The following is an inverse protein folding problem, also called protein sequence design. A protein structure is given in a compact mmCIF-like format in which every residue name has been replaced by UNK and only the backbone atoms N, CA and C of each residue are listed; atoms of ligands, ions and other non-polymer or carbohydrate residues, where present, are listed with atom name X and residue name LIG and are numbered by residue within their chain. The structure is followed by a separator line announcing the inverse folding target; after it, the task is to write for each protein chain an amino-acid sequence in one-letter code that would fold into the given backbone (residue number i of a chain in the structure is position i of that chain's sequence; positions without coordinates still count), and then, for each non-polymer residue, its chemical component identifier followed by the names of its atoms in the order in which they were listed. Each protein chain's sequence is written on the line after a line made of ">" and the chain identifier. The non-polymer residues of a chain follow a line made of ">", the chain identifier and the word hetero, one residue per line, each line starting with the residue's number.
data_IF_928631386604
#
_entry.id   IF_928631386604
#
_cell.length_a   1.000
_cell.length_b   1.000
_cell.length_c   1.000
_cell.angle_alpha   90.00
_cell.angle_beta   90.00
_cell.angle_gamma   90.00
#
_symmetry.space_group_name_H-M   'P 1'
#
loop_
_entity.id
_entity.type
_entity.pdbx_description
1 polymer ?
#
# COMPACT_ATOMS: atom_id res chain seq x y z
N UNK A 1 12.50 9.20 -32.84
CA UNK A 1 13.47 9.64 -33.80
C UNK A 1 15.15 9.93 -33.51
N UNK A 2 16.16 10.47 -34.47
CA UNK A 2 17.31 9.97 -34.71
C UNK A 2 18.59 10.56 -33.41
N UNK A 3 17.68 11.41 -32.41
CA UNK A 3 18.44 11.69 -31.37
C UNK A 3 19.05 10.01 -30.33
N UNK A 4 17.83 9.24 -30.63
CA UNK A 4 18.18 8.18 -30.07
C UNK A 4 18.92 6.76 -30.26
N UNK A 5 19.45 7.18 -32.15
CA UNK A 5 20.37 6.38 -32.55
C UNK A 5 21.72 6.12 -31.83
N UNK A 6 21.90 5.16 -31.39
CA UNK A 6 23.28 4.61 -30.36
C UNK A 6 23.50 5.22 -29.43
N UNK A 7 22.37 5.71 -28.32
CA UNK A 7 22.47 6.08 -27.43
C UNK A 7 21.93 4.44 -26.32
N UNK A 8 22.04 4.65 -25.10
CA UNK A 8 21.99 3.91 -24.11
C UNK A 8 20.55 4.57 -23.17
N UNK A 9 19.92 3.36 -23.28
CA UNK A 9 18.24 3.66 -22.46
C UNK A 9 18.65 3.48 -21.31
N UNK A 10 18.34 3.87 -20.31
CA UNK A 10 18.44 3.07 -18.27
C UNK A 10 16.97 3.05 -18.36
N UNK A 11 16.66 1.71 -17.66
CA UNK A 11 14.95 1.47 -17.63
C UNK A 11 15.09 0.39 -16.08
N UNK A 12 13.73 0.91 -15.27
CA UNK A 12 14.12 0.04 -13.96
C UNK A 12 13.53 -1.09 -14.10
N UNK A 13 12.66 -1.35 -15.02
CA UNK A 13 11.83 -3.03 -15.13
C UNK A 13 12.58 -3.04 -16.50
N UNK A 14 12.37 -4.58 -16.77
CA UNK A 14 12.34 -4.74 -17.92
C UNK A 14 11.22 -4.78 -19.17
N UNK A 15 12.44 -3.99 -20.63
CA UNK A 15 11.09 -3.97 -21.04
C UNK A 15 10.58 -4.59 -22.10
N UNK A 16 8.78 -5.11 -21.57
CA UNK A 16 7.73 -5.89 -22.23
C UNK A 16 7.78 -6.35 -23.60
N UNK A 17 8.02 -7.68 -23.41
CA UNK A 17 7.96 -8.13 -25.08
C UNK A 17 6.68 -8.43 -25.92
N UNK A 18 5.15 -7.94 -25.19
CA UNK A 18 4.28 -8.50 -25.62
C UNK A 18 2.93 -7.07 -25.72
N UNK A 19 2.29 -7.56 -26.14
CA UNK A 19 0.98 -6.31 -26.76
C UNK A 19 0.31 -6.47 -25.54
N UNK A 20 0.00 -5.10 -24.91
CA UNK A 20 -0.72 -4.69 -23.91
C UNK A 20 -1.93 -3.61 -24.06
N UNK A 21 -1.41 -2.45 -23.87
CA UNK A 21 -2.52 -1.30 -24.23
C UNK A 21 -1.48 -0.49 -24.82
N UNK A 22 -0.16 -0.74 -24.88
CA UNK A 22 0.19 -0.40 -26.18
C UNK A 22 1.39 -1.58 -26.27
N UNK A 23 2.22 -0.77 -27.72
CA UNK A 23 2.78 -2.03 -28.49
C UNK A 23 4.12 -2.38 -27.25
N UNK A 24 4.80 -3.59 -27.33
CA UNK A 24 6.13 -3.47 -26.87
C UNK A 24 7.29 -2.75 -26.64
N UNK A 25 7.32 -2.10 -25.34
CA UNK A 25 8.86 -1.47 -25.23
C UNK A 25 10.18 -2.42 -25.91
N UNK A 26 10.07 -3.37 -25.44
CA UNK A 26 11.53 -3.80 -26.67
C UNK A 26 11.64 -3.56 -27.97
N UNK A 27 10.52 -3.88 -28.34
CA UNK A 27 10.40 -3.18 -29.92
C UNK A 27 10.30 -1.69 -30.25
N UNK A 28 9.96 -0.54 -29.43
CA UNK A 28 10.41 0.50 -29.64
C UNK A 28 11.55 0.94 -29.36
N UNK A 29 12.48 0.14 -28.32
CA UNK A 29 13.83 0.33 -28.58
C UNK A 29 15.04 0.19 -29.35
N UNK A 30 14.72 -1.41 -30.24
CA UNK A 30 14.96 -1.62 -31.19
C UNK A 30 14.70 -0.80 -32.21
N UNK A 31 13.50 -0.12 -32.86
CA UNK A 31 12.78 0.57 -33.71
C UNK A 31 13.44 2.09 -33.45
N UNK A 32 13.36 2.46 -32.25
CA UNK A 32 14.31 3.76 -32.00
C UNK A 32 16.04 3.90 -32.53
N UNK A 33 16.57 2.63 -32.43
CA UNK A 33 18.03 2.44 -32.67
C UNK A 33 19.09 2.32 -31.46
N UNK A 34 18.83 2.10 -30.12
CA UNK A 34 19.80 2.11 -29.34
C UNK A 34 20.44 1.17 -29.39
N UNK A 35 21.58 1.48 -29.03
CA UNK A 35 22.76 0.53 -28.74
C UNK A 35 22.98 -0.51 -27.92
N UNK A 36 22.27 0.09 -26.62
CA UNK A 36 22.54 -0.14 -25.49
C UNK A 36 21.07 -0.30 -24.47
N UNK A 37 21.48 -1.03 -23.16
CA UNK A 37 20.21 -1.34 -22.18
C UNK A 37 20.57 -1.51 -21.17
N UNK A 38 20.22 -0.35 -20.10
CA UNK A 38 20.97 -0.95 -18.51
C UNK A 38 19.54 -1.36 -17.80
N UNK A 39 19.24 -2.63 -17.75
CA UNK A 39 18.34 -2.35 -17.42
C UNK A 39 17.88 -3.10 -15.34
N UNK A 40 17.61 -2.20 -14.90
CA UNK A 40 17.40 -2.79 -13.10
C UNK A 40 17.09 -3.54 -12.58
N UNK A 41 16.20 -4.55 -13.19
CA UNK A 41 15.19 -5.20 -12.67
C UNK A 41 14.64 -6.14 -14.07
N UNK A 42 15.36 -7.87 -13.58
CA UNK A 42 14.15 -8.42 -14.73
C UNK A 42 12.49 -8.28 -14.08
N UNK A 43 11.35 -8.25 -15.12
CA UNK A 43 10.21 -8.49 -14.94
C UNK A 43 10.00 -9.61 -14.39
N UNK A 44 9.09 -9.78 -13.33
CA UNK A 44 8.61 -11.08 -12.94
C UNK A 44 7.32 -11.70 -13.22
N UNK A 45 6.64 -10.80 -14.13
CA UNK A 45 5.38 -11.50 -14.92
C UNK A 45 5.56 -12.16 -16.02
N UNK A 46 4.93 -13.60 -15.96
CA UNK A 46 5.91 -14.83 -16.95
C UNK A 46 5.26 -14.58 -18.46
N UNK A 47 4.76 -13.58 -18.69
CA UNK A 47 4.47 -12.81 -20.20
C UNK A 47 5.74 -11.88 -20.75
N UNK A 48 6.49 -11.55 -19.59
CA UNK A 48 7.63 -10.76 -19.94
C UNK A 48 9.06 -11.74 -19.39
N UNK A 49 9.33 -12.14 -18.02
CA UNK A 49 10.35 -12.65 -17.34
C UNK A 49 11.77 -13.28 -18.83
N UNK A 50 12.13 -12.19 -19.01
CA UNK A 50 13.61 -12.30 -19.91
C UNK A 50 12.90 -12.69 -21.26
N UNK A 51 11.91 -12.28 -21.83
CA UNK A 51 11.88 -12.29 -23.10
C UNK A 51 12.13 -11.08 -23.74
N UNK A 52 11.87 -9.82 -23.23
CA UNK A 52 12.27 -8.61 -23.98
C UNK A 52 13.82 -8.22 -23.81
N UNK A 53 14.43 -8.79 -23.12
CA UNK A 53 16.18 -8.72 -22.84
C UNK A 53 16.30 -9.69 -23.73
N UNK A 54 16.26 -10.59 -24.12
CA UNK A 54 16.17 -11.66 -25.06
C UNK A 54 16.14 -11.05 -26.36
N UNK A 55 15.19 -10.40 -26.96
CA UNK A 55 14.43 -9.98 -27.76
C UNK A 55 15.16 -8.65 -28.42
N UNK A 56 15.57 -7.74 -27.44
CA UNK A 56 16.66 -6.81 -27.47
C UNK A 56 18.23 -7.17 -27.88
N UNK A 57 19.02 -8.29 -27.69
CA UNK A 57 20.17 -9.20 -27.40
C UNK A 57 19.88 -9.41 -29.28
N UNK A 58 19.02 -10.36 -29.17
CA UNK A 58 18.89 -11.01 -30.85
C UNK A 58 18.92 -9.78 -32.00
N UNK A 59 18.61 -8.72 -31.29
CA UNK A 59 18.20 -7.24 -32.18
C UNK A 59 19.71 -6.72 -32.32
N UNK A 60 20.80 -7.08 -31.61
CA UNK A 60 21.95 -6.54 -31.18
C UNK A 60 22.78 -5.57 -30.11
N UNK A 61 21.39 -5.07 -29.56
CA UNK A 61 21.94 -4.52 -28.31
C UNK A 61 21.99 -5.16 -27.42
N UNK A 62 23.22 -4.08 -26.85
CA UNK A 62 23.91 -4.75 -25.49
C UNK A 62 23.11 -4.25 -24.73
N UNK A 63 23.04 -5.79 -23.53
CA UNK A 63 21.86 -5.61 -22.19
C UNK A 63 23.01 -5.90 -21.51
N UNK A 64 22.70 -5.01 -20.12
CA UNK A 64 22.97 -5.07 -19.00
C UNK A 64 22.10 -5.24 -17.84
N UNK A 65 21.98 -6.02 -17.04
CA UNK A 65 20.77 -6.28 -15.82
C UNK A 65 21.75 -6.23 -14.47
N UNK A 66 20.87 -5.17 -13.74
CA UNK A 66 21.37 -5.67 -11.57
C UNK A 66 21.93 -3.86 -11.55
N UNK A 67 22.09 -2.32 -12.75
CA UNK A 67 22.63 -1.26 -11.95
C UNK A 67 21.52 -1.41 -11.22
N UNK A 68 21.22 -0.62 -9.93
CA UNK A 68 20.38 0.29 -9.15
C UNK A 68 18.91 -0.80 -8.97
N UNK A 69 19.32 -2.22 -9.01
CA UNK A 69 18.30 -2.92 -8.48
C UNK A 69 17.24 -2.61 -6.97
N UNK A 70 18.49 -2.67 -6.29
CA UNK A 70 17.64 -2.27 -4.61
C UNK A 70 16.87 -1.07 -4.98
N UNK A 71 17.13 -0.13 -5.37
CA UNK A 71 16.46 1.62 -5.33
C UNK A 71 14.91 1.17 -6.63
N UNK A 72 15.34 0.30 -7.53
CA UNK A 72 14.08 -0.21 -8.59
C UNK A 72 12.96 -0.83 -7.92
N UNK A 73 13.87 -2.23 -7.09
CA UNK A 73 12.74 -2.73 -6.34
C UNK A 73 12.14 -1.92 -5.34
N UNK A 74 12.45 -1.61 -4.26
CA UNK A 74 12.21 -0.04 -3.29
C UNK A 74 10.91 0.73 -4.17
N UNK A 75 11.19 1.08 -5.35
CA UNK A 75 10.12 1.70 -6.05
C UNK A 75 9.11 1.34 -6.79
N UNK A 76 9.11 -0.08 -7.23
CA UNK A 76 8.56 -1.11 -7.61
C UNK A 76 7.71 -2.32 -6.74
N UNK A 77 7.83 -2.00 -5.62
CA UNK A 77 7.27 -3.01 -4.38
C UNK A 77 5.61 -3.51 -4.69
N UNK A 78 5.11 -2.61 -4.57
CA UNK A 78 3.53 -2.72 -5.27
C UNK A 78 3.70 -3.61 -6.39
N UNK A 79 4.14 -3.38 -7.47
CA UNK A 79 4.13 -3.96 -8.89
C UNK A 79 4.49 -5.36 -8.55
N UNK A 80 5.50 -5.25 -7.76
CA UNK A 80 6.40 -6.97 -7.42
C UNK A 80 5.54 -7.66 -6.97
N UNK A 81 4.95 -7.07 -5.82
CA UNK A 81 3.82 -8.01 -4.51
C UNK A 81 2.56 -8.47 -5.51
N UNK A 82 2.34 -7.78 -6.09
CA UNK A 82 0.69 -7.88 -6.87
C UNK A 82 0.87 -9.08 -7.91
N UNK A 83 2.16 -9.11 -8.37
CA UNK A 83 2.79 -10.49 -9.41
C UNK A 83 3.13 -11.68 -8.93
N UNK A 84 4.24 -11.39 -7.40
CA UNK A 84 4.86 -12.71 -6.83
C UNK A 84 3.83 -13.33 -5.78
N UNK A 85 3.28 -12.68 -5.09
CA UNK A 85 2.31 -12.64 -3.90
C UNK A 85 0.71 -12.28 -4.20
N UNK A 86 0.12 -12.34 -5.68
CA UNK A 86 -1.02 -12.08 -5.66
C UNK A 86 -1.63 -11.21 -4.61
N UNK A 87 -1.47 -9.78 -4.13
CA UNK A 87 -2.10 -9.23 -3.20
C UNK A 87 -1.15 -7.77 -3.32
N UNK A 88 -1.74 -6.96 -3.06
CA UNK A 88 -0.75 -5.23 -2.86
C UNK A 88 -0.03 -5.53 -1.95
N UNK A 89 1.17 -4.64 -2.24
CA UNK A 89 2.16 -4.46 -0.49
C UNK A 89 1.20 -3.56 -0.05
N UNK A 90 1.18 -3.82 1.45
CA UNK A 90 0.56 -3.27 2.18
C UNK A 90 1.34 -2.38 3.38
N UNK A 91 1.27 -0.97 3.44
CA UNK A 91 1.91 -0.31 4.56
C UNK A 91 1.04 0.02 5.60
N UNK A 92 1.24 -0.32 6.52
CA UNK A 92 0.67 0.01 8.06
C UNK A 92 0.87 1.09 8.51
N UNK A 93 0.18 2.52 8.84
CA UNK A 93 0.60 3.81 9.13
C UNK A 93 -0.19 3.69 10.87
N UNK A 94 0.60 4.02 11.65
CA UNK A 94 0.31 3.93 13.19
C UNK A 94 0.83 5.89 13.63
N UNK A 95 -0.26 6.18 14.10
CA UNK A 95 0.04 7.71 14.95
C UNK A 95 -0.07 7.52 16.78
N UNK A 96 0.81 7.38 17.24
CA UNK A 96 0.59 7.20 18.60
C UNK A 96 1.54 8.22 19.51
N UNK A 97 1.16 8.30 21.01
CA UNK A 97 1.73 8.71 21.85
C UNK A 97 3.08 8.41 21.88
N UNK A 98 4.65 8.68 22.56
CA UNK A 98 5.40 7.52 22.90
C UNK A 98 5.38 6.93 23.81
N UNK A 99 4.29 6.80 24.21
CA UNK A 99 3.70 5.23 25.42
C UNK A 99 2.77 4.59 24.51
N UNK A 100 2.61 4.57 23.35
CA UNK A 100 1.62 3.57 22.40
C UNK A 100 0.70 4.14 22.17
N UNK A 101 -0.42 5.40 22.95
CA UNK A 101 -1.75 4.93 22.52
C UNK A 101 -2.17 5.86 21.30
N UNK A 102 -3.29 5.76 20.99
CA UNK A 102 -4.17 6.43 19.95
C UNK A 102 -5.00 7.31 20.52
N UNK A 103 -5.26 7.72 21.66
CA UNK A 103 -6.58 8.33 22.27
C UNK A 103 -6.33 7.76 23.76
N UNK A 104 -7.44 9.12 24.54
CA UNK A 104 -7.25 9.11 25.87
C UNK A 104 -8.21 8.11 26.42
N UNK A 105 -8.40 7.55 27.56
CA UNK A 105 -9.58 6.50 28.00
C UNK A 105 -11.00 6.95 27.50
N UNK A 106 -11.08 8.31 27.63
CA UNK A 106 -12.96 9.13 27.19
C UNK A 106 -12.67 8.25 25.65
N UNK A 107 -11.43 8.59 25.10
CA UNK A 107 -11.33 8.75 23.67
C UNK A 107 -10.90 9.66 22.53
N UNK A 108 -10.78 11.07 23.38
CA UNK A 108 -10.35 11.99 22.46
C UNK A 108 -9.06 11.57 22.06
N UNK A 109 -8.85 12.24 20.76
CA UNK A 109 -7.47 11.61 19.94
C UNK A 109 -6.86 12.46 18.80
N UNK A 110 -7.66 13.57 18.99
CA UNK A 110 -7.43 15.32 18.33
C UNK A 110 -6.72 16.12 19.09
N UNK A 111 -5.34 16.45 18.53
CA UNK A 111 -4.73 15.68 17.78
C UNK A 111 -3.76 15.02 18.77
N UNK A 112 -3.44 14.22 18.47
CA UNK A 112 -1.96 13.38 19.28
C UNK A 112 -0.75 13.91 18.29
N UNK A 113 -0.67 13.90 17.39
CA UNK A 113 0.47 14.21 16.64
C UNK A 113 -0.06 15.50 15.64
N UNK A 114 1.31 16.54 15.60
CA UNK A 114 1.46 17.77 14.68
C UNK A 114 1.01 18.08 13.47
N UNK A 115 1.41 18.89 12.91
CA UNK A 115 0.73 19.49 11.61
C UNK A 115 1.83 19.31 10.23
N UNK A 116 2.97 18.68 10.95
CA UNK A 116 4.01 18.49 9.77
C UNK A 116 4.00 16.99 10.09
N UNK A 117 4.06 16.25 10.61
CA UNK A 117 3.44 14.91 10.58
C UNK A 117 2.06 14.75 10.14
N UNK A 118 0.67 14.82 9.90
CA UNK A 118 -0.54 14.96 9.61
C UNK A 118 -0.18 15.35 8.04
N UNK A 119 0.83 16.41 7.91
CA UNK A 119 0.38 16.94 6.32
C UNK A 119 1.73 15.41 5.73
N UNK A 120 2.56 15.05 6.25
CA UNK A 120 3.14 13.78 5.74
C UNK A 120 2.53 12.76 5.51
N UNK A 121 1.61 12.60 6.24
CA UNK A 121 0.22 11.61 6.20
C UNK A 121 -0.37 11.91 4.45
N UNK A 122 -0.63 12.41 4.57
CA UNK A 122 -1.22 13.29 2.80
C UNK A 122 -0.35 12.71 2.08
N UNK A 123 0.83 12.79 1.89
CA UNK A 123 1.83 12.34 0.83
C UNK A 123 1.61 10.99 1.07
N UNK A 124 1.95 10.25 2.19
CA UNK A 124 1.32 8.89 1.97
C UNK A 124 0.26 8.71 1.28
N UNK A 125 -0.44 9.23 1.64
CA UNK A 125 -2.04 8.80 0.62
C UNK A 125 -1.98 8.98 -1.03
N UNK A 126 -1.38 9.88 -1.22
CA UNK A 126 -0.67 10.49 -2.77
C UNK A 126 0.07 9.32 -3.21
N UNK A 127 1.05 8.16 -2.71
CA UNK A 127 1.73 7.65 -3.22
C UNK A 127 0.96 5.46 -2.88
N UNK A 128 -0.14 5.86 -2.50
CA UNK A 128 -0.70 4.73 -2.68
C UNK A 128 -2.11 5.02 -3.43
N UNK A 129 -2.38 3.56 -4.18
CA UNK A 129 -3.47 3.13 -4.64
C UNK A 129 -4.98 3.56 -4.04
N UNK A 130 -4.27 3.05 -2.58
CA UNK A 130 -5.64 3.26 -1.36
C UNK A 130 -5.37 2.98 -0.14
N UNK A 131 -6.68 3.83 0.06
CA UNK A 131 -6.84 4.05 1.80
C UNK A 131 -7.48 2.86 2.06
N UNK A 132 -6.60 2.18 3.16
CA UNK A 132 -8.11 0.83 4.09
C UNK A 132 -8.29 1.41 5.78
N UNK A 133 -9.07 1.04 5.85
CA UNK A 133 -9.62 1.46 7.24
C UNK A 133 -10.62 -0.14 7.91
N UNK A 134 -10.86 -0.14 9.20
CA UNK A 134 -12.13 -0.95 9.91
C UNK A 134 -13.51 0.03 9.45
N UNK A 135 -14.45 -1.10 9.40
CA UNK A 135 -15.63 -0.26 9.59
C UNK A 135 -16.04 0.47 11.15
N UNK A 136 -15.34 0.11 12.21
CA UNK A 136 -15.37 0.57 13.38
C UNK A 136 -14.60 1.93 13.51
N UNK A 137 -13.45 2.28 12.63
CA UNK A 137 -12.76 3.51 12.58
C UNK A 137 -13.78 4.37 11.41
N UNK A 138 -14.42 3.92 10.60
CA UNK A 138 -15.42 4.72 9.49
C UNK A 138 -16.64 4.82 10.53
N UNK A 139 -17.06 4.19 11.64
CA UNK A 139 -18.12 4.71 12.01
C UNK A 139 -17.90 5.57 13.33
N UNK A 140 -16.67 5.47 13.98
CA UNK A 140 -15.97 6.47 14.93
C UNK A 140 -15.69 8.05 14.42
N UNK A 141 -14.93 8.08 13.41
CA UNK A 141 -14.35 9.24 13.10
C UNK A 141 -15.19 10.04 11.55
N UNK A 142 -15.66 9.19 11.44
CA UNK A 142 -16.63 9.66 9.65
C UNK A 142 -15.62 10.18 8.81
N UNK A 143 -14.71 9.57 8.66
CA UNK A 143 -13.31 9.95 7.84
C UNK A 143 -13.97 10.36 6.18
N UNK A 144 -13.28 10.90 5.91
CA UNK A 144 -13.16 11.47 4.11
C UNK A 144 -12.30 10.92 3.10
N UNK A 145 -11.04 10.01 4.33
CA UNK A 145 -9.97 9.29 3.80
C UNK A 145 -9.56 10.00 2.29
N UNK A 146 -9.31 11.17 2.36
CA UNK A 146 -8.68 12.00 0.68
C UNK A 146 -7.27 12.15 1.11
N UNK A 147 -6.60 12.95 0.33
CA UNK A 147 -5.72 13.56 0.18
C UNK A 147 -5.71 15.09 0.11
N UNK A 148 -5.57 15.90 0.94
CA UNK A 148 -5.71 17.48 0.73
C UNK A 148 -4.20 18.16 1.43
N UNK A 149 -4.50 19.38 1.08
CA UNK A 149 -2.87 20.04 0.66
C UNK A 149 -2.02 19.95 -0.20
N UNK A 150 -2.19 19.24 -0.91
CA UNK A 150 -1.45 18.81 -2.19
C UNK A 150 -1.81 19.16 -3.49
N UNK A 151 -2.41 20.29 -3.96
CA UNK A 151 -2.49 20.95 -5.17
C UNK A 151 -3.93 19.51 -5.11
N UNK A 152 -4.44 19.53 -6.70
CA UNK A 152 -5.70 18.96 -7.61
C UNK A 152 -4.70 17.63 -7.64
N UNK A 153 -4.73 16.56 -6.97
CA UNK A 153 -4.34 15.18 -7.49
C UNK A 153 -5.51 14.22 -7.50
N UNK A 154 -5.19 13.37 -8.05
CA UNK A 154 -5.92 11.65 -8.48
C UNK A 154 -6.58 11.43 -6.72
N UNK A 155 -7.33 10.83 -6.36
CA UNK A 155 -7.70 10.62 -5.08
C UNK A 155 -7.69 8.99 -5.12
N UNK A 156 -6.88 8.15 -3.75
CA UNK A 156 -6.86 7.20 -3.90
C UNK A 156 -8.37 6.59 -3.39
N UNK A 157 -8.29 4.80 -3.79
CA UNK A 157 -9.21 4.19 -3.71
C UNK A 157 -9.43 3.82 -1.84
N UNK A 158 -10.89 4.53 -1.70
CA UNK A 158 -11.26 4.33 -0.39
C UNK A 158 -11.65 3.00 0.15
N UNK A 159 -10.52 2.20 0.72
CA UNK A 159 -11.03 1.00 1.48
C UNK A 159 -11.43 0.84 2.43
N UNK A 160 -13.07 0.24 2.81
CA UNK A 160 -13.47 0.25 4.40
C UNK A 160 -13.71 -1.48 4.35
N UNK A 161 -13.70 -1.97 5.44
CA UNK A 161 -13.79 -3.55 5.86
C UNK A 161 -14.47 -3.40 6.80
N UNK A 162 -15.75 -4.28 6.77
CA UNK A 162 -17.07 -4.06 7.42
C UNK A 162 -18.29 -5.53 7.14
N UNK A 163 -17.83 -6.31 7.97
CA UNK A 163 -18.60 -7.58 7.96
C UNK A 163 -19.83 -7.99 7.48
N UNK A 164 -20.79 -6.47 8.00
CA UNK A 164 -22.03 -6.51 7.87
C UNK A 164 -22.75 -5.34 7.00
N UNK A 165 -21.64 -4.38 6.71
CA UNK A 165 -21.44 -3.19 5.81
C UNK A 165 -22.70 -2.10 7.26
N UNK A 166 -22.35 -2.68 8.38
CA UNK A 166 -23.24 -0.94 9.00
C UNK A 166 -22.96 0.16 9.48
N UNK A 167 -22.56 0.43 8.24
CA UNK A 167 -22.18 1.85 8.31
C UNK A 167 -23.04 3.01 7.97
N UNK A 168 -22.84 4.48 7.87
CA UNK A 168 -23.81 5.45 8.03
C UNK A 168 -24.16 5.59 6.47
N UNK A 169 -25.17 5.41 5.97
CA UNK A 169 -25.65 5.98 5.10
C UNK A 169 -25.44 7.21 4.70
N UNK A 170 -25.78 7.93 5.60
CA UNK A 170 -25.83 9.73 5.83
C UNK A 170 -24.06 9.94 5.82
N UNK A 171 -23.04 9.70 6.10
CA UNK A 171 -21.98 9.91 6.37
C UNK A 171 -21.06 10.54 5.04
N UNK A 172 -19.65 10.92 5.37
CA UNK A 172 -18.71 11.37 4.51
C UNK A 172 -18.88 10.55 3.40
N UNK A 173 -18.30 9.80 3.78
CA UNK A 173 -18.01 8.16 2.89
C UNK A 173 -19.38 7.86 1.72
N UNK A 174 -20.59 7.75 2.04
CA UNK A 174 -21.69 7.77 1.40
C UNK A 174 -21.68 8.83 0.69
N UNK A 175 -22.00 9.88 1.11
CA UNK A 175 -21.96 11.39 0.38
C UNK A 175 -21.35 11.63 -0.69
N UNK A 176 -19.75 10.90 -0.47
CA UNK A 176 -19.06 11.47 -1.68
C UNK A 176 -18.31 9.85 -2.48
N UNK A 177 -19.38 8.89 -2.63
CA UNK A 177 -18.94 7.26 -2.89
C UNK A 177 -18.98 7.56 -4.55
N UNK A 178 -20.27 8.80 -5.53
CA UNK A 178 -20.53 9.03 -6.50
C UNK A 178 -19.10 9.66 -7.09
N UNK A 179 -18.37 10.31 -6.07
CA UNK A 179 -17.21 11.57 -6.94
C UNK A 179 -15.91 11.09 -6.72
N UNK A 180 -15.78 10.11 -5.42
CA UNK A 180 -14.31 9.38 -5.08
C UNK A 180 -14.22 7.72 -5.04
N UNK A 181 -13.89 6.89 -5.38
CA UNK A 181 -14.00 6.17 -5.38
C UNK A 181 -13.94 5.40 -4.38
N UNK A 182 -15.19 4.62 -3.70
CA UNK A 182 -15.36 3.55 -2.46
C UNK A 182 -16.02 2.14 -2.84
N UNK A 183 -14.71 1.39 -2.13
CA UNK A 183 -14.87 -0.21 -1.93
C UNK A 183 -15.04 -0.32 -0.46
N UNK A 184 -15.96 -1.14 -0.83
CA UNK A 184 -16.09 -2.27 0.30
C UNK A 184 -15.93 -3.11 0.48
N UNK A 185 -15.40 -3.88 1.19
CA UNK A 185 -14.87 -5.79 1.57
C UNK A 185 -16.24 -5.70 2.57
N UNK A 186 -16.84 -6.85 2.77
CA UNK A 186 -17.95 -7.29 3.35
C UNK A 186 -17.93 -8.99 3.49
N UNK A 187 -18.35 -9.76 4.82
CA UNK A 187 -19.06 -10.76 4.71
C UNK A 187 -19.84 -11.52 4.09
N UNK A 188 -20.03 -12.58 3.69
CA UNK A 188 -21.51 -12.87 3.60
C UNK A 188 -22.45 -12.82 4.20
N UNK A 189 -24.39 -12.68 3.35
CA UNK A 189 -25.13 -11.91 3.88
C UNK A 189 -25.24 -10.03 3.99
N UNK A 190 -23.78 -9.60 3.85
CA UNK A 190 -24.21 -7.99 4.06
C UNK A 190 -25.30 -7.48 2.47
N UNK A 191 -25.73 -6.50 3.38
CA UNK A 191 -26.76 -5.62 2.37
C UNK A 191 -26.13 -4.73 1.64
N UNK A 192 -25.79 -4.91 0.16
CA UNK A 192 -24.96 -4.25 -0.64
C UNK A 192 -25.65 -2.71 -1.27
N UNK A 193 -26.77 -3.34 -1.38
CA UNK A 193 -28.15 -2.37 -2.52
C UNK A 193 -27.99 -0.93 -1.92
N UNK A 194 -27.83 -0.77 -0.72
CA UNK A 194 -27.51 0.90 -0.46
C UNK A 194 -26.63 1.63 -1.22
N UNK A 195 -25.35 0.70 -0.81
CA UNK A 195 -24.45 0.89 -1.10
C UNK A 195 -23.85 1.36 -2.63
N UNK A 196 -23.95 0.10 -3.38
CA UNK A 196 -23.87 0.54 -4.90
C UNK A 196 -24.49 1.54 -5.45
N UNK A 197 -25.83 1.76 -5.10
CA UNK A 197 -26.87 2.86 -5.27
C UNK A 197 -26.08 4.41 -5.49
N UNK A 198 -25.45 4.25 -4.72
CA UNK A 198 -24.18 5.26 -3.85
C UNK A 198 -23.06 5.29 -5.24
N UNK A 199 -22.84 4.56 -5.55
CA UNK A 199 -21.34 4.12 -6.39
C UNK A 199 -20.53 3.84 -5.59
N UNK A 200 -20.98 2.84 -4.73
CA UNK A 200 -19.85 1.86 -4.07
C UNK A 200 -19.49 0.62 -5.06
N UNK A 201 -18.55 0.26 -4.68
CA UNK A 201 -17.66 -1.17 -5.54
C UNK A 201 -17.89 -1.94 -3.97
N UNK A 202 -18.61 -3.27 -4.32
CA UNK A 202 -18.83 -4.46 -3.17
C UNK A 202 -18.00 -5.58 -3.23
N UNK A 203 -17.34 -5.95 -2.12
CA UNK A 203 -16.46 -7.29 -2.47
C UNK A 203 -17.05 -7.74 -1.15
N UNK A 204 -17.26 -9.48 -1.74
CA UNK A 204 -17.31 -10.08 -0.88
C UNK A 204 -16.46 -11.19 -0.54
N UNK A 205 -16.25 -11.61 0.52
CA UNK A 205 -15.29 -12.38 1.40
C UNK A 205 -15.86 -13.19 2.05
N UNK A 206 -15.18 -14.85 2.40
CA UNK A 206 -15.75 -15.73 2.91
C UNK A 206 -15.67 -15.17 4.60
N UNK A 207 -14.79 -14.52 4.81
CA UNK A 207 -13.70 -13.99 6.34
C UNK A 207 -13.33 -12.82 6.24
N UNK A 208 -13.57 -12.04 6.61
CA UNK A 208 -12.90 -10.52 6.90
C UNK A 208 -11.45 -11.30 7.51
N UNK A 209 -10.49 -11.95 6.81
CA UNK A 209 -9.12 -12.10 6.92
C UNK A 209 -8.51 -12.05 6.14
N UNK A 210 -7.52 -10.96 6.69
CA UNK A 210 -6.44 -9.58 5.68
C UNK A 210 -5.79 -10.74 4.39
N UNK A 211 -6.26 -12.08 4.51
CA UNK A 211 -5.06 -12.60 3.20
C UNK A 211 -6.44 -12.48 1.99
N UNK A 212 -7.88 -13.19 2.61
CA UNK A 212 -8.16 -13.39 1.11
C UNK A 212 -9.24 -11.97 1.18
N UNK A 213 -9.01 -10.45 2.12
CA UNK A 213 -9.10 -9.40 1.32
C UNK A 213 -8.12 -8.68 0.81
N UNK A 214 -7.03 -8.72 1.03
CA UNK A 214 -5.75 -8.48 0.03
C UNK A 214 -5.90 -8.86 -1.29
N UNK A 215 -6.25 -10.37 -1.63
CA UNK A 215 -6.02 -11.32 -2.88
C UNK A 215 -7.55 -10.66 -3.55
N UNK A 216 -8.25 -10.03 -2.96
CA UNK A 216 -9.23 -9.52 -3.68
C UNK A 216 -8.68 -8.09 -4.21
N UNK A 217 -8.62 -7.40 -3.29
CA UNK A 217 -7.83 -6.22 -3.95
C UNK A 217 -7.01 -6.40 -5.03
N UNK A 218 -5.68 -7.34 -4.55
CA UNK A 218 -4.84 -7.15 -5.76
C UNK A 218 -5.75 -7.91 -7.12
N UNK A 219 -6.20 -8.36 -6.90
CA UNK A 219 -7.15 -9.02 -8.34
C UNK A 219 -7.83 -8.07 -8.96
N UNK A 220 -8.69 -6.78 -8.15
CA UNK A 220 -9.27 -5.60 -8.62
C UNK A 220 -8.21 -4.75 -9.24
N UNK A 221 -7.11 -4.84 -9.11
CA UNK A 221 -6.09 -4.34 -9.64
C UNK A 221 -5.26 -3.55 -8.69
N UNK A 222 -5.17 -3.37 -7.75
CA UNK A 222 -4.09 -2.20 -6.42
C UNK A 222 -2.64 -2.75 -6.22
N UNK A 223 -1.95 -2.35 -6.15
CA UNK A 223 -0.54 -2.52 -6.17
C UNK A 223 -0.09 -1.97 -4.97
N UNK A 224 -0.62 -1.16 -4.07
CA UNK A 224 -0.10 -0.68 -2.75
C UNK A 224 -1.56 -0.27 -2.23
N UNK A 225 -1.56 -0.54 -0.77
CA UNK A 225 -2.96 -0.33 0.03
C UNK A 225 -1.91 0.21 1.78
N UNK A 226 -2.56 1.75 1.85
CA UNK A 226 -2.23 2.08 2.88
C UNK A 226 -3.14 2.07 3.86
N UNK A 227 -2.79 1.07 5.43
CA UNK A 227 -3.93 0.96 6.31
C UNK A 227 -3.59 1.98 7.09
N UNK A 228 -4.40 2.58 7.82
CA UNK A 228 -4.79 3.87 8.50
C UNK A 228 -5.44 3.53 9.49
N UNK A 229 -5.95 2.55 9.70
CA UNK A 229 -6.64 2.33 10.88
C UNK A 229 -7.28 1.22 11.66
N UNK A 230 -7.56 1.58 12.80
CA UNK A 230 -8.10 1.09 14.14
C UNK A 230 -7.26 -0.17 14.54
N UNK A 231 -6.80 0.15 15.44
CA UNK A 231 -6.03 -0.94 16.06
C UNK A 231 -6.31 -2.53 16.28
N UNK A 232 -7.37 -2.83 15.67
CA UNK A 232 -8.03 -3.97 15.76
C UNK A 232 -7.81 -4.53 14.22
N UNK A 233 -7.84 -4.04 13.26
CA UNK A 233 -7.04 -3.97 11.68
C UNK A 233 -5.37 -4.16 11.47
N UNK A 234 -5.06 -3.05 12.11
CA UNK A 234 -3.53 -3.06 12.60
C UNK A 234 -3.78 -4.54 13.26
N UNK A 235 -3.84 -5.07 14.15
CA UNK A 235 -3.05 -6.29 14.67
C UNK A 235 -3.58 -7.30 14.29
N UNK A 236 -4.47 -7.57 13.64
CA UNK A 236 -5.03 -8.31 12.43
C UNK A 236 -4.18 -8.51 11.74
N UNK A 237 -3.36 -7.11 10.42
CA UNK A 237 -2.37 -7.22 9.33
C UNK A 237 -1.52 -8.00 9.87
N UNK A 238 -1.15 -7.73 11.58
CA UNK A 238 0.11 -8.27 11.40
C UNK A 238 0.13 -9.37 11.94
N UNK A 239 -0.72 -10.14 12.60
CA UNK A 239 -0.72 -11.22 12.95
C UNK A 239 -0.84 -12.31 11.49
N UNK A 240 -1.37 -11.80 10.35
CA UNK A 240 -1.51 -12.37 9.38
C UNK A 240 -0.15 -12.49 8.83
N UNK A 241 0.94 -11.74 9.09
CA UNK A 241 2.26 -11.84 8.52
C UNK A 241 2.10 -10.91 6.91
N UNK A 242 1.46 -9.65 6.83
CA UNK A 242 1.09 -9.19 5.91
C UNK A 242 1.33 -7.62 5.30
N UNK A 243 2.12 -7.22 6.76
CA UNK A 243 2.67 -5.79 6.84
C UNK A 243 4.03 -5.55 6.09
N UNK A 244 4.17 -4.90 4.99
CA UNK A 244 5.43 -4.96 3.67
C UNK A 244 6.04 -4.12 4.85
N UNK A 245 5.21 -3.05 4.96
CA UNK A 245 6.07 -1.92 5.79
C UNK A 245 5.19 -1.18 6.95
N UNK A 246 5.97 -0.71 7.86
CA UNK A 246 5.53 -0.26 9.49
C UNK A 246 5.69 0.61 9.50
N UNK A 247 4.48 2.24 9.35
CA UNK A 247 5.43 3.42 9.26
C UNK A 247 4.35 4.04 10.70
N UNK A 248 5.78 4.66 11.39
CA UNK A 248 5.06 5.24 12.78
C UNK A 248 5.44 6.47 12.76
N UNK A 249 4.27 7.39 13.26
CA UNK A 249 4.22 8.55 13.75
C UNK A 249 4.08 8.89 15.41
N UNK A 250 5.19 9.18 16.24
CA UNK A 250 5.34 9.01 17.73
C UNK A 250 5.21 10.53 18.22
N UNK A 251 4.36 10.55 18.78
CA UNK A 251 4.29 12.10 19.21
C UNK A 251 4.92 12.28 20.53
N UNK A 252 5.64 13.57 21.38
CA UNK A 252 6.30 13.80 22.63
C UNK A 252 5.19 13.64 23.55
N UNK A 253 4.19 12.82 23.59
CA UNK A 253 3.33 13.01 24.78
C UNK A 253 3.18 11.78 25.11
N UNK A 254 2.42 11.17 26.66
CA UNK A 254 2.11 10.39 27.34
C UNK A 254 0.65 10.28 27.21
N UNK A 255 0.18 9.58 27.75
CA UNK A 255 -1.40 9.12 27.93
C UNK A 255 -1.66 8.22 28.70
N UNK A 256 -0.57 7.66 29.34
CA UNK A 256 -0.95 6.78 30.50
C UNK A 256 -1.51 4.89 30.18
N UNK A 257 -1.62 4.17 31.34
CA UNK A 257 -2.69 2.88 30.95
C UNK A 257 -3.48 2.77 30.34
N UNK A 258 -4.45 4.02 30.61
CA UNK A 258 -5.89 3.70 30.89
C UNK A 258 -5.48 4.18 29.30
N UNK A 259 -5.26 4.97 28.51
CA UNK A 259 -5.28 5.59 27.25
C UNK A 259 -5.40 4.51 26.28
N UNK A 260 -6.34 4.52 25.07
CA UNK A 260 -6.26 3.58 24.28
C UNK A 260 -5.01 2.45 22.90
N UNK A 261 -4.56 1.72 23.16
CA UNK A 261 -3.50 1.20 22.70
C UNK A 261 -3.71 1.19 21.13
N UNK A 262 -2.64 1.18 20.53
CA UNK A 262 -2.06 1.65 18.95
C UNK A 262 -2.32 0.16 18.03
N UNK A 263 -2.27 -0.47 18.94
CA UNK A 263 -2.53 -2.34 18.59
C UNK A 263 -3.38 -2.92 19.20
N UNK A 264 -4.56 -3.68 19.18
CA UNK A 264 -5.14 -4.53 19.47
C UNK A 264 -4.28 -5.69 19.92
N UNK A 265 -4.70 -6.91 20.60
CA UNK A 265 -3.88 -8.04 21.41
C UNK A 265 -3.37 -8.84 19.91
N UNK A 266 -2.46 -8.76 19.93
CA UNK A 266 -1.41 -9.80 18.88
C UNK A 266 -1.81 -11.00 19.79
N UNK A 267 -1.37 -11.64 20.82
CA UNK A 267 -1.61 -12.74 21.02
C UNK A 267 -0.07 -13.70 20.93
N UNK A 268 0.97 -12.53 21.68
CA UNK A 268 2.18 -13.20 21.59
C UNK A 268 2.80 -13.35 22.88
N UNK A 269 3.21 -14.29 23.08
CA UNK A 269 3.27 -15.09 24.20
C UNK A 269 5.09 -14.80 24.64
N UNK A 270 5.89 -15.04 23.52
CA UNK A 270 6.92 -14.99 23.41
C UNK A 270 7.80 -14.35 22.80
N UNK A 271 8.94 -13.03 23.12
CA UNK A 271 9.97 -12.56 22.39
C UNK A 271 9.87 -13.04 20.45
N UNK A 272 10.23 -14.52 20.72
CA UNK A 272 10.00 -14.91 19.54
C UNK A 272 9.48 -15.42 18.59
N UNK A 273 7.72 -14.67 19.10
CA UNK A 273 6.61 -14.80 18.22
C UNK A 273 6.21 -13.40 17.22
N UNK A 274 6.89 -12.37 18.03
CA UNK A 274 6.78 -11.12 18.10
C UNK A 274 6.99 -10.89 16.39
N UNK A 275 6.48 -10.02 15.50
CA UNK A 275 6.60 -9.94 14.22
C UNK A 275 7.69 -8.86 14.44
N UNK A 276 8.82 -8.66 13.27
CA UNK A 276 10.29 -8.54 13.57
C UNK A 276 10.36 -7.74 12.19
N UNK A 277 10.57 -6.49 12.44
CA UNK A 277 11.25 -5.40 11.22
C UNK A 277 12.37 -5.18 11.26
N UNK A 278 13.01 -4.83 10.36
CA UNK A 278 14.32 -3.97 10.04
C UNK A 278 14.06 -2.01 10.11
N UNK A 279 14.99 -1.53 10.66
CA UNK A 279 14.41 0.42 10.88
C UNK A 279 15.22 0.40 9.37
N UNK A 280 14.43 1.11 8.48
CA UNK A 280 14.78 1.61 7.32
C UNK A 280 14.80 3.56 7.43
N UNK A 281 14.27 4.01 8.36
CA UNK A 281 14.68 5.47 7.73
C UNK A 281 13.92 5.95 9.58
N UNK A 282 14.54 7.08 10.27
CA UNK A 282 13.90 7.89 11.08
C UNK A 282 13.87 9.41 10.33
N UNK A 283 12.69 9.82 11.11
CA UNK A 283 12.93 11.69 10.51
C UNK A 283 12.30 12.38 11.50
N UNK A 284 12.85 13.29 11.99
CA UNK A 284 11.99 14.20 12.93
C UNK A 284 11.54 14.80 12.07
N UNK A 285 9.95 15.75 12.98
CA UNK A 285 8.74 16.02 12.61
C UNK A 285 8.41 17.13 13.10
N UNK A 286 9.14 17.90 13.49
CA UNK A 286 8.82 19.54 14.36
C UNK A 286 8.02 18.89 15.51
N UNK A 287 9.21 18.31 16.26
CA UNK A 287 8.55 17.53 17.68
C UNK A 287 8.31 15.79 17.39
N UNK A 288 7.14 15.64 16.69
CA UNK A 288 7.21 14.02 16.24
C UNK A 288 8.40 13.39 15.91
N UNK A 289 8.24 11.86 15.96
CA UNK A 289 9.10 11.05 15.08
C UNK A 289 8.64 10.36 14.19
N UNK A 290 8.85 10.81 13.03
CA UNK A 290 8.47 9.34 11.97
C UNK A 290 9.71 8.02 11.66
N UNK A 291 8.95 7.20 12.35
CA UNK A 291 10.00 5.73 11.84
C UNK A 291 9.71 5.04 10.77
N UNK A 292 10.34 4.62 9.89
CA UNK A 292 9.82 3.85 8.67
C UNK A 292 10.48 2.08 8.79
N UNK A 293 9.83 0.76 8.59
CA UNK A 293 10.14 -0.25 9.55
C UNK A 293 9.76 -0.62 8.00
N UNK A 294 10.93 -1.96 7.69
CA UNK A 294 10.05 -2.64 6.62
C UNK A 294 10.76 -4.24 7.28
N UNK A 295 9.50 -5.37 6.67
CA UNK A 295 9.63 -6.44 6.61
C UNK A 295 10.41 -6.85 5.76
N UNK A 296 11.70 -7.64 6.77
CA UNK A 296 13.06 -8.85 5.83
C UNK A 296 12.71 -9.58 4.99
N UNK A 297 13.00 -9.34 3.91
CA UNK A 297 12.52 -10.76 3.00
C UNK A 297 12.58 -12.06 3.20
N UNK A 298 13.54 -12.92 3.97
CA UNK A 298 13.67 -13.91 4.94
C UNK A 298 12.16 -14.49 5.76
N UNK A 299 11.21 -13.18 6.00
CA UNK A 299 10.31 -13.34 7.33
C UNK A 299 8.84 -13.55 6.13
N UNK A 300 8.66 -13.25 4.69
CA UNK A 300 7.61 -13.42 3.99
C UNK A 300 7.71 -14.75 3.26
N UNK A 301 8.94 -15.37 3.74
CA UNK A 301 8.56 -17.25 2.71
C UNK A 301 8.06 -18.29 4.18
N UNK A 302 8.19 -17.70 5.04
CA UNK A 302 7.92 -18.79 6.00
C UNK A 302 6.48 -18.38 6.28
N UNK A 303 5.77 -19.47 5.39
CA UNK A 303 4.02 -19.76 6.14
C UNK A 303 3.40 -20.36 4.61
N UNK A 304 3.40 -21.34 5.22
CA UNK A 304 2.50 -22.56 5.05
C UNK A 304 2.51 -23.16 3.94
#
# INVERSE_FOLDING_TARGET
>A
GGRALGATAYVTLEPCAHHGQTPPCADALIAAGVARVVCALGDPDPRVAGRGLARMQAAGIEVTVGPGAAQAAWDQAGFLSRINRMRPMVTLKLANSVDGRIATASGESRWITGPVARRAVHGLRLSHDALMVGGGTARADDPMLDVRGLGDVAQPVRVVLSAGLNLPLDGRLARTAGQVPLWLVHGPGAVTAPWQALGARCFEVPMLNPVPVLAALGAAGLTRVLCEGGGALAASLLRAGVVDRLIVFTAGLALGAEGRSCLADLGVKRLGEAARFKLHRVTEMDGDVRAEWILPPEMGAAGH
#
